data_IF_795417697737
#
_entry.id   IF_795417697737
#
_cell.length_a   1.000
_cell.length_b   1.000
_cell.length_c   1.000
_cell.angle_alpha   90.00
_cell.angle_beta   90.00
_cell.angle_gamma   90.00
#
_symmetry.space_group_name_H-M   'P 1'
#
loop_
_entity.id
_entity.type
_entity.pdbx_description
1 polymer ?
#
# COMPACT_ATOMS: atom_id res chain seq x y z
N UNK A 1 -40.21 80.21 27.87
CA UNK A 1 -40.89 78.75 28.44
C UNK A 1 -39.32 77.77 27.96
N UNK A 2 -39.05 77.41 29.32
CA UNK A 2 -37.23 76.47 28.61
C UNK A 2 -38.04 74.95 28.67
N UNK A 3 -37.69 73.92 28.28
CA UNK A 3 -37.66 72.32 28.54
C UNK A 3 -37.12 72.56 29.82
N UNK A 4 -37.93 71.18 29.99
CA UNK A 4 -37.24 70.97 31.55
C UNK A 4 -36.44 69.87 32.13
N UNK A 5 -35.48 69.62 33.06
CA UNK A 5 -34.03 68.65 33.02
C UNK A 5 -34.66 67.21 33.26
N UNK A 6 -33.62 66.88 32.20
CA UNK A 6 -34.11 65.62 31.96
C UNK A 6 -33.02 64.72 33.28
N UNK A 7 -33.78 63.83 33.37
CA UNK A 7 -33.52 62.81 34.58
C UNK A 7 -32.27 62.36 34.09
N UNK A 8 -31.18 61.72 34.95
CA UNK A 8 -30.07 60.66 34.38
C UNK A 8 -30.73 59.40 35.00
N UNK A 9 -31.50 58.92 34.12
CA UNK A 9 -31.89 56.96 34.41
C UNK A 9 -31.57 56.78 32.98
N UNK A 10 -31.22 55.01 32.93
CA UNK A 10 -30.27 54.68 31.85
C UNK A 10 -29.44 54.44 31.34
N UNK A 11 -28.55 54.82 32.23
CA UNK A 11 -27.12 54.65 30.96
C UNK A 11 -26.53 53.66 32.23
N UNK A 12 -26.70 51.90 32.67
CA UNK A 12 -25.61 51.51 32.86
C UNK A 12 -26.02 49.93 32.65
N UNK A 13 -26.91 49.88 31.66
CA UNK A 13 -27.93 48.72 31.38
C UNK A 13 -26.53 47.82 30.19
N UNK A 14 -26.16 48.60 29.24
CA UNK A 14 -25.28 48.41 28.03
C UNK A 14 -24.12 47.58 28.94
N UNK A 15 -22.82 48.08 29.43
CA UNK A 15 -21.81 47.72 29.96
C UNK A 15 -22.20 46.26 30.45
N UNK A 16 -23.11 45.94 30.91
CA UNK A 16 -23.09 44.81 31.86
C UNK A 16 -23.80 43.79 30.89
N UNK A 17 -24.20 43.89 30.16
CA UNK A 17 -25.18 43.23 28.78
C UNK A 17 -23.94 42.68 27.94
N UNK A 18 -22.65 43.64 27.74
CA UNK A 18 -21.07 43.87 27.02
C UNK A 18 -20.44 42.85 27.80
N UNK A 19 -20.21 42.56 29.02
CA UNK A 19 -19.78 41.62 29.86
C UNK A 19 -20.18 40.70 30.12
N UNK A 20 -21.40 40.56 30.13
CA UNK A 20 -22.26 39.18 30.49
C UNK A 20 -21.95 38.15 28.69
N UNK A 21 -21.77 38.65 27.83
CA UNK A 21 -21.71 37.96 26.31
C UNK A 21 -20.37 37.75 26.25
N UNK A 22 -19.12 38.77 26.95
CA UNK A 22 -17.78 38.45 27.02
C UNK A 22 -17.27 37.50 27.52
N UNK A 23 -18.23 37.27 28.92
CA UNK A 23 -17.73 35.91 30.07
C UNK A 23 -18.24 34.82 29.24
N UNK A 24 -19.46 34.66 28.83
CA UNK A 24 -20.05 33.15 27.97
C UNK A 24 -19.24 33.42 27.01
N UNK A 25 -18.76 34.09 26.03
CA UNK A 25 -17.90 33.63 24.98
C UNK A 25 -16.24 32.86 25.38
N UNK A 26 -15.99 33.19 26.76
CA UNK A 26 -15.16 32.86 27.48
C UNK A 26 -14.97 31.35 28.28
N UNK A 27 -16.60 31.21 29.05
CA UNK A 27 -17.27 29.96 29.35
C UNK A 27 -18.59 29.34 28.91
N UNK A 28 -17.81 29.38 27.31
CA UNK A 28 -18.82 28.32 26.96
C UNK A 28 -17.82 27.20 27.29
N UNK A 29 -18.10 25.87 27.58
CA UNK A 29 -17.04 24.56 27.58
C UNK A 29 -17.03 24.36 26.51
N UNK A 30 -15.90 24.49 25.77
CA UNK A 30 -15.64 23.45 24.81
C UNK A 30 -16.21 22.02 25.08
N UNK A 31 -17.52 21.92 24.72
CA UNK A 31 -17.70 20.59 24.49
C UNK A 31 -16.21 19.85 24.34
N UNK A 32 -15.78 19.05 25.15
CA UNK A 32 -14.67 18.02 24.52
C UNK A 32 -14.89 17.62 22.68
N UNK A 33 -14.14 18.19 21.91
CA UNK A 33 -14.64 17.44 20.46
C UNK A 33 -13.96 15.84 21.25
N UNK A 34 -14.70 14.96 21.24
CA UNK A 34 -13.90 13.32 21.34
C UNK A 34 -13.66 13.36 19.82
N UNK A 35 -12.83 14.01 19.76
CA UNK A 35 -11.82 13.74 18.42
C UNK A 35 -11.56 11.89 18.73
N UNK A 36 -12.43 10.99 18.00
CA UNK A 36 -12.34 9.84 18.29
C UNK A 36 -11.20 9.79 17.55
N UNK A 37 -10.27 9.29 18.44
CA UNK A 37 -8.91 9.38 17.79
C UNK A 37 -8.12 7.85 17.90
N UNK A 38 -9.31 7.20 17.14
CA UNK A 38 -8.87 5.97 16.93
C UNK A 38 -8.19 6.15 15.67
N UNK A 39 -7.05 5.64 16.45
CA UNK A 39 -5.67 5.28 15.57
C UNK A 39 -6.29 4.49 14.60
N UNK A 40 -5.75 4.71 13.38
CA UNK A 40 -5.63 4.08 12.20
C UNK A 40 -5.48 2.79 11.95
N UNK A 41 -6.37 1.83 11.64
CA UNK A 41 -5.87 0.37 11.53
C UNK A 41 -5.50 -0.14 10.52
N UNK A 42 -3.70 -0.01 10.47
CA UNK A 42 -3.11 -0.47 9.54
C UNK A 42 -2.73 -1.77 9.33
N UNK A 43 -2.02 -1.82 8.17
CA UNK A 43 -1.90 -3.22 7.73
C UNK A 43 -0.74 -3.34 6.41
N UNK A 44 0.33 -4.00 6.46
CA UNK A 44 1.68 -4.30 5.70
C UNK A 44 0.78 -5.81 4.60
N UNK A 45 1.16 -5.93 3.39
CA UNK A 45 0.71 -7.13 2.66
C UNK A 45 1.38 -7.34 1.44
N UNK A 46 0.94 -9.02 1.51
CA UNK A 46 1.89 -9.58 0.33
C UNK A 46 1.07 -10.32 0.08
N UNK A 47 1.13 -10.90 -1.22
CA UNK A 47 0.71 -12.32 -2.24
C UNK A 47 1.42 -13.42 -2.28
N UNK A 48 1.68 -14.41 -1.68
CA UNK A 48 2.31 -16.24 -1.76
C UNK A 48 1.16 -16.60 -2.84
N UNK A 49 2.02 -16.99 -4.05
CA UNK A 49 1.10 -17.95 -4.65
C UNK A 49 1.83 -19.52 -4.67
N UNK A 50 1.31 -20.71 -4.91
CA UNK A 50 2.13 -22.03 -5.50
C UNK A 50 3.52 -21.55 -6.53
N UNK A 51 4.38 -22.44 -5.67
CA UNK A 51 5.34 -22.75 -6.76
C UNK A 51 5.06 -23.30 -8.08
N UNK A 52 5.46 -22.56 -9.01
CA UNK A 52 5.07 -23.24 -10.17
C UNK A 52 6.14 -23.94 -10.55
N UNK A 53 7.32 -23.89 -9.99
CA UNK A 53 8.62 -25.11 -10.39
C UNK A 53 8.62 -26.55 -10.30
N UNK A 54 8.95 -27.08 -11.31
CA UNK A 54 8.86 -28.23 -11.45
C UNK A 54 10.04 -29.17 -11.17
N UNK A 55 10.86 -28.44 -9.78
CA UNK A 55 11.99 -29.20 -9.36
C UNK A 55 11.49 -29.54 -7.70
N UNK A 56 11.13 -30.98 -7.30
CA UNK A 56 10.97 -31.09 -5.92
C UNK A 56 11.62 -31.14 -4.98
N UNK A 57 12.57 -31.33 -5.29
CA UNK A 57 13.92 -30.29 -4.35
C UNK A 57 13.67 -29.49 -3.21
N UNK A 58 13.72 -29.43 -1.76
CA UNK A 58 13.25 -28.80 -1.08
C UNK A 58 13.90 -27.43 -0.64
N UNK A 59 14.46 -26.93 -1.59
CA UNK A 59 15.82 -25.90 -1.92
C UNK A 59 15.02 -24.59 -3.07
N UNK A 60 14.00 -24.71 -3.69
CA UNK A 60 13.89 -24.24 -4.39
C UNK A 60 12.25 -22.88 -4.36
N UNK A 61 11.62 -22.88 -3.76
CA UNK A 61 10.82 -21.53 -3.35
C UNK A 61 11.04 -20.49 -3.42
N UNK A 62 11.86 -19.94 -4.08
CA UNK A 62 12.21 -18.31 -3.62
C UNK A 62 11.54 -17.33 -3.55
N UNK A 63 9.97 -17.62 -3.70
CA UNK A 63 9.09 -16.51 -3.40
C UNK A 63 8.80 -17.05 -2.05
N UNK A 64 8.70 -18.10 -1.73
CA UNK A 64 8.40 -18.42 -0.14
C UNK A 64 9.48 -17.73 0.67
N UNK A 65 10.71 -18.19 0.48
CA UNK A 65 11.64 -17.26 0.96
C UNK A 65 12.03 -16.11 1.09
N UNK A 66 11.69 -15.23 -0.34
CA UNK A 66 11.39 -14.08 -0.14
C UNK A 66 10.17 -13.18 0.62
N UNK A 67 9.60 -13.82 0.65
CA UNK A 67 7.98 -13.69 1.35
C UNK A 67 8.39 -13.75 3.18
N UNK A 68 9.32 -14.93 3.21
CA UNK A 68 9.77 -14.90 4.58
C UNK A 68 10.97 -13.89 4.92
N UNK A 69 11.93 -13.62 4.21
CA UNK A 69 12.92 -12.27 4.07
C UNK A 69 11.93 -10.80 3.91
N UNK A 70 10.75 -10.59 3.49
CA UNK A 70 10.47 -9.32 3.64
C UNK A 70 9.34 -9.24 4.81
N UNK A 71 8.96 -10.90 5.51
CA UNK A 71 8.27 -10.92 6.80
C UNK A 71 9.35 -10.17 7.91
N UNK A 72 10.51 -10.66 7.89
CA UNK A 72 12.25 -10.56 8.56
C UNK A 72 12.01 -9.36 8.54
N UNK A 73 12.08 -8.66 7.92
CA UNK A 73 12.40 -6.95 7.50
C UNK A 73 11.48 -6.10 7.96
N UNK A 74 10.38 -6.64 7.58
CA UNK A 74 9.32 -5.68 8.09
C UNK A 74 8.65 -5.82 10.25
N UNK A 75 9.08 -7.06 10.33
CA UNK A 75 8.82 -7.19 11.83
C UNK A 75 9.91 -7.48 12.76
N UNK A 76 11.02 -7.50 12.82
CA UNK A 76 12.33 -8.41 13.23
C UNK A 76 13.53 -7.43 12.96
N UNK A 77 13.70 -7.51 11.89
CA UNK A 77 15.03 -6.64 11.53
C UNK A 77 15.32 -5.31 12.50
N UNK A 78 16.27 -4.86 12.94
CA UNK A 78 16.26 -3.98 14.04
C UNK A 78 16.97 -2.30 12.83
N UNK A 79 16.63 -2.99 11.67
CA UNK A 79 17.03 -1.87 10.67
C UNK A 79 15.99 -1.26 9.63
N UNK A 80 14.70 -2.30 9.85
CA UNK A 80 13.46 -2.21 9.22
C UNK A 80 12.39 -2.38 9.51
N UNK A 81 12.94 -3.32 11.04
CA UNK A 81 11.28 -3.41 11.34
C UNK A 81 10.70 -2.06 11.58
N UNK A 82 9.48 -2.37 11.45
CA UNK A 82 8.17 -1.26 12.11
C UNK A 82 8.27 -0.71 13.57
N UNK A 83 8.46 0.35 14.02
CA UNK A 83 8.18 0.79 14.93
C UNK A 83 6.34 1.07 15.67
N UNK A 84 5.78 0.66 14.68
CA UNK A 84 4.40 0.59 15.15
C UNK A 84 4.03 -1.12 15.21
N UNK A 85 2.33 -0.99 15.79
CA UNK A 85 2.02 -2.43 15.84
C UNK A 85 1.06 -2.54 14.66
N UNK A 86 1.74 -2.84 13.45
CA UNK A 86 1.90 -2.96 12.09
C UNK A 86 1.77 -4.12 11.60
N UNK A 87 0.58 -5.27 11.51
CA UNK A 87 0.82 -6.23 10.95
C UNK A 87 1.11 -6.60 9.47
N UNK A 88 1.99 -7.74 9.55
CA UNK A 88 2.43 -8.35 8.17
C UNK A 88 1.38 -9.20 7.75
N UNK A 89 0.69 -8.95 6.70
CA UNK A 89 -0.56 -9.93 6.08
C UNK A 89 0.05 -10.67 4.83
N UNK A 90 -0.12 -11.97 4.91
CA UNK A 90 -0.01 -12.77 3.73
C UNK A 90 -1.35 -13.37 3.06
N UNK A 91 -1.34 -13.21 2.32
CA UNK A 91 -1.74 -13.47 1.12
C UNK A 91 -2.07 -15.14 0.39
N UNK A 92 -2.77 -15.76 0.85
CA UNK A 92 -2.47 -17.12 0.61
C UNK A 92 -4.18 -17.36 -0.37
N UNK A 93 -4.15 -18.69 -1.43
CA UNK A 93 -4.36 -19.07 -1.98
C UNK A 93 -4.83 -20.77 -1.39
N UNK A 94 -5.83 -21.17 -1.41
CA UNK A 94 -6.37 -22.24 -0.74
C UNK A 94 -5.04 -23.62 -0.96
N UNK A 95 -4.66 -23.79 -2.52
CA UNK A 95 -3.58 -24.72 -2.71
C UNK A 95 -1.94 -24.29 -2.24
N UNK A 96 -1.83 -23.36 -1.10
CA UNK A 96 -0.58 -23.14 -0.75
C UNK A 96 -0.50 -24.65 0.46
N UNK A 97 0.68 -25.40 0.62
CA UNK A 97 1.29 -25.94 1.18
C UNK A 97 0.59 -25.86 2.81
N UNK A 98 -0.15 -26.52 3.67
CA UNK A 98 -0.27 -25.73 5.07
C UNK A 98 0.58 -25.60 5.92
N UNK A 99 2.09 -26.18 6.04
CA UNK A 99 3.16 -26.29 6.52
C UNK A 99 3.72 -24.64 5.96
N UNK A 100 3.55 -24.45 4.84
CA UNK A 100 4.51 -22.74 4.39
C UNK A 100 3.60 -21.68 5.49
N UNK A 101 2.29 -21.97 5.70
CA UNK A 101 1.49 -21.01 6.13
C UNK A 101 1.71 -21.14 7.89
N UNK A 102 1.71 -22.61 8.09
CA UNK A 102 2.25 -22.68 9.91
C UNK A 102 3.57 -22.16 10.02
N UNK A 103 4.66 -22.50 9.06
CA UNK A 103 6.24 -21.63 9.39
C UNK A 103 5.91 -20.48 9.30
N UNK A 104 5.19 -19.63 8.59
CA UNK A 104 4.86 -18.05 8.47
C UNK A 104 4.46 -17.62 9.61
N UNK A 105 3.25 -17.81 9.98
CA UNK A 105 2.80 -17.72 11.63
C UNK A 105 3.78 -17.85 12.56
N UNK A 106 4.20 -18.76 12.69
CA UNK A 106 5.67 -19.12 14.02
C UNK A 106 6.83 -17.89 13.62
N UNK A 107 6.96 -17.19 12.28
CA UNK A 107 7.34 -16.24 12.30
C UNK A 107 6.84 -14.83 12.39
N UNK A 108 5.63 -14.90 12.91
CA UNK A 108 4.76 -13.82 12.84
C UNK A 108 4.02 -13.13 12.15
N UNK A 109 4.12 -13.51 11.12
CA UNK A 109 3.43 -13.17 10.13
C UNK A 109 1.85 -13.56 10.11
N UNK A 110 0.69 -12.92 9.39
CA UNK A 110 -0.70 -13.06 9.48
C UNK A 110 -1.22 -13.56 8.38
N UNK A 111 -2.03 -14.87 8.37
CA UNK A 111 -1.76 -15.69 6.94
C UNK A 111 -3.76 -15.41 6.75
N UNK A 112 -3.79 -14.75 5.65
CA UNK A 112 -5.02 -14.30 4.85
C UNK A 112 -5.34 -15.07 4.34
N UNK A 113 -6.26 -16.05 3.78
CA UNK A 113 -6.67 -17.37 2.62
C UNK A 113 -7.86 -16.40 2.29
N UNK A 114 -7.17 -16.37 1.38
CA UNK A 114 -8.40 -15.97 -0.08
C UNK A 114 -9.16 -16.81 -1.14
N UNK A 115 -9.68 -16.52 -1.47
CA UNK A 115 -10.70 -17.51 -3.25
C UNK A 115 -9.78 -17.02 -3.84
N UNK A 116 -9.39 -18.03 -4.97
CA UNK A 116 -8.86 -17.66 -6.06
C UNK A 116 -10.15 -16.69 -6.90
N UNK A 117 -9.58 -15.79 -8.09
CA UNK A 117 -10.69 -14.99 -8.74
C UNK A 117 -11.58 -15.97 -9.28
N UNK A 118 -12.51 -16.33 -9.48
CA UNK A 118 -13.48 -17.33 -10.87
C UNK A 118 -13.54 -15.94 -11.57
N UNK A 119 -13.28 -15.76 -12.86
CA UNK A 119 -13.78 -15.13 -14.01
C UNK A 119 -13.80 -15.65 -15.28
N UNK A 120 -15.00 -15.85 -15.65
CA UNK A 120 -15.59 -16.73 -16.48
C UNK A 120 -14.51 -16.51 -18.54
N UNK A 121 -14.40 -15.13 -18.37
CA UNK A 121 -13.64 -14.39 -19.52
C UNK A 121 -12.22 -14.95 -19.27
N UNK A 122 -11.35 -15.71 -18.55
CA UNK A 122 -10.17 -15.41 -18.18
C UNK A 122 -10.11 -16.48 -19.95
N UNK A 123 -9.73 -15.79 -20.76
CA UNK A 123 -9.66 -17.39 -22.15
C UNK A 123 -8.41 -17.83 -21.40
N UNK A 124 -8.48 -19.48 -21.50
CA UNK A 124 -7.52 -20.47 -22.08
C UNK A 124 -5.93 -20.09 -22.69
N UNK A 125 -5.29 -20.00 -21.83
CA UNK A 125 -3.96 -19.67 -21.95
C UNK A 125 -3.26 -18.30 -21.01
N UNK A 126 -4.42 -17.56 -20.36
CA UNK A 126 -4.14 -16.81 -19.25
C UNK A 126 -4.19 -16.86 -17.80
N UNK A 127 -3.86 -18.00 -17.37
CA UNK A 127 -3.62 -18.50 -16.30
C UNK A 127 -2.51 -17.65 -15.12
N UNK A 128 -1.78 -17.05 -15.92
CA UNK A 128 -1.26 -16.11 -15.09
C UNK A 128 -1.99 -14.70 -14.35
N UNK A 129 -2.69 -14.34 -15.50
CA UNK A 129 -4.21 -13.59 -14.63
C UNK A 129 -5.03 -14.05 -13.37
N UNK A 130 -5.36 -15.17 -13.52
CA UNK A 130 -5.91 -15.57 -12.11
C UNK A 130 -4.98 -15.38 -11.24
N UNK A 131 -3.92 -16.03 -11.23
CA UNK A 131 -3.00 -16.08 -9.87
C UNK A 131 -2.61 -14.16 -9.21
N UNK A 132 -2.36 -13.44 -10.70
CA UNK A 132 -1.91 -11.89 -9.99
C UNK A 132 -3.31 -10.91 -9.78
N UNK A 133 -4.22 -11.52 -10.15
CA UNK A 133 -5.74 -10.83 -9.81
C UNK A 133 -6.09 -10.67 -8.87
N UNK A 134 -5.72 -12.09 -7.41
CA UNK A 134 -6.01 -12.47 -6.82
C UNK A 134 -5.48 -11.00 -5.15
N UNK A 135 -4.50 -10.39 -6.24
CA UNK A 135 -4.06 -8.76 -5.23
C UNK A 135 -5.46 -7.89 -4.89
N UNK A 136 -6.18 -8.53 -5.80
CA UNK A 136 -7.65 -7.50 -5.97
C UNK A 136 -8.32 -7.73 -4.78
N UNK A 137 -8.70 -8.99 -4.02
CA UNK A 137 -8.92 -9.70 -3.01
C UNK A 137 -8.53 -8.39 -1.13
N UNK A 138 -7.18 -7.88 -1.74
CA UNK A 138 -7.04 -6.68 -1.11
C UNK A 138 -7.88 -5.78 -0.35
N UNK A 139 -8.78 -5.12 -1.32
CA UNK A 139 -10.11 -4.37 -1.37
C UNK A 139 -11.05 -4.94 -0.16
N UNK A 140 -11.16 -6.62 -0.44
CA UNK A 140 -11.97 -6.77 0.20
C UNK A 140 -11.87 -6.86 2.17
N UNK A 141 -10.39 -6.63 2.85
CA UNK A 141 -9.83 -6.58 3.59
C UNK A 141 -10.50 -5.51 4.81
N UNK A 142 -12.15 -4.91 5.00
CA UNK A 142 -12.38 -4.09 5.56
C UNK A 142 -11.94 -3.71 7.19
N UNK A 143 -12.03 -4.76 7.92
CA UNK A 143 -10.90 -4.82 9.19
C UNK A 143 -9.69 -3.69 9.15
N UNK A 144 -9.27 -3.07 7.92
CA UNK A 144 -7.87 -1.99 7.90
C UNK A 144 -8.46 -1.26 7.17
N UNK A 145 -7.81 0.46 7.70
CA UNK A 145 -8.27 1.39 6.99
C UNK A 145 -7.17 1.71 6.36
N UNK A 146 -5.83 1.52 5.96
CA UNK A 146 -5.32 0.88 4.66
C UNK A 146 -4.10 -0.07 4.93
N UNK A 147 -3.77 -0.39 4.18
CA UNK A 147 -3.08 -1.27 3.46
C UNK A 147 -1.51 -0.80 2.46
N UNK A 148 -0.52 -0.90 3.07
CA UNK A 148 0.41 -1.17 1.97
C UNK A 148 0.76 -2.63 1.56
N UNK A 149 0.61 -2.76 0.48
CA UNK A 149 0.84 -3.69 -0.36
C UNK A 149 2.26 -3.69 -0.88
N UNK A 150 3.25 -4.80 -0.81
CA UNK A 150 4.41 -5.27 -1.16
C UNK A 150 4.31 -6.52 -2.14
N UNK A 151 5.02 -6.69 -3.38
CA UNK A 151 5.17 -7.58 -4.00
C UNK A 151 6.64 -8.45 -3.33
N UNK A 152 6.51 -9.50 -3.31
CA UNK A 152 7.42 -10.42 -2.67
C UNK A 152 8.73 -10.48 -3.36
N UNK A 153 9.20 -10.04 -3.99
CA UNK A 153 10.46 -9.73 -4.36
C UNK A 153 10.47 -7.93 -4.00
N UNK A 154 10.03 -7.35 -3.32
CA UNK A 154 10.80 -6.12 -2.31
C UNK A 154 11.31 -6.29 -1.67
N UNK A 155 11.98 -5.53 -1.64
CA UNK A 155 13.49 -5.36 -0.33
C UNK A 155 13.74 -4.18 0.43
N UNK A 156 13.59 -4.03 1.89
CA UNK A 156 13.61 -2.93 2.53
C UNK A 156 15.46 -2.64 2.87
N UNK A 157 15.42 -1.52 3.28
CA UNK A 157 16.70 -0.36 3.68
C UNK A 157 16.01 0.42 5.29
N UNK A 158 15.34 0.74 5.03
CA UNK A 158 14.48 1.31 6.19
C UNK A 158 12.98 1.00 7.06
N UNK A 159 12.79 1.51 7.40
CA UNK A 159 11.26 1.14 8.19
C UNK A 159 10.06 2.13 7.31
N UNK A 160 8.93 1.56 6.91
CA UNK A 160 8.28 2.19 5.98
C UNK A 160 6.88 2.43 6.89
N UNK A 161 6.77 2.63 8.12
CA UNK A 161 5.81 3.04 8.85
C UNK A 161 5.25 4.68 8.26
N UNK A 162 6.11 5.79 8.11
CA UNK A 162 6.04 7.05 7.39
C UNK A 162 5.21 7.16 6.33
N UNK A 163 5.02 5.79 5.27
CA UNK A 163 4.57 5.82 3.79
C UNK A 163 3.14 6.34 4.07
N UNK A 164 2.15 5.87 5.48
CA UNK A 164 0.84 6.07 5.76
C UNK A 164 0.15 7.65 5.94
N UNK A 165 1.56 8.40 6.31
CA UNK A 165 1.67 9.91 6.45
C UNK A 165 1.50 10.46 4.92
N UNK A 166 2.14 9.84 4.17
CA UNK A 166 2.38 10.58 2.57
C UNK A 166 1.45 11.04 2.15
N UNK A 167 1.13 12.26 1.23
CA UNK A 167 -0.14 13.04 1.18
C UNK A 167 -0.61 12.11 -0.01
N UNK A 168 -0.15 11.22 -0.70
CA UNK A 168 -0.06 10.34 -1.60
C UNK A 168 -1.19 9.32 -1.42
N UNK A 169 -0.86 8.75 -0.30
CA UNK A 169 -1.66 7.66 1.23
C UNK A 169 -2.55 8.02 1.68
N UNK A 170 -3.04 9.26 1.51
CA UNK A 170 -4.52 9.92 2.25
C UNK A 170 -5.65 9.94 1.39
N UNK A 171 -7.08 10.00 1.69
CA UNK A 171 -8.16 9.87 1.59
C UNK A 171 -8.67 11.18 0.17
N UNK A 172 -8.75 10.47 -0.94
CA UNK A 172 -9.10 11.21 -1.81
C UNK A 172 -10.70 11.33 -2.41
N UNK A 173 -11.26 12.11 -3.00
CA UNK A 173 -12.49 12.72 -3.42
C UNK A 173 -12.60 12.05 -4.66
N UNK A 174 -13.71 11.17 -4.76
CA UNK A 174 -13.67 10.56 -6.60
C UNK A 174 -14.36 11.96 -6.91
N UNK A 175 -13.74 12.04 -8.59
CA UNK A 175 -13.84 13.38 -9.39
C UNK A 175 -14.86 12.85 -10.26
N UNK A 176 -16.14 14.27 -10.83
CA UNK A 176 -16.66 14.08 -11.66
C UNK A 176 -15.65 15.00 -13.09
N UNK A 177 -14.46 14.37 -13.30
CA UNK A 177 -13.99 14.47 -14.53
C UNK A 177 -14.04 14.05 -16.03
N UNK A 178 -14.26 12.87 -15.94
CA UNK A 178 -14.64 12.33 -17.30
C UNK A 178 -16.43 11.18 -16.87
N UNK A 179 -17.12 11.06 -18.08
CA UNK A 179 -18.10 10.37 -17.64
C UNK A 179 -17.27 8.95 -17.28
N UNK A 180 -18.35 8.13 -16.73
CA UNK A 180 -17.85 6.18 -16.71
C UNK A 180 -18.98 5.63 -17.68
N UNK A 181 -18.31 4.74 -18.58
CA UNK A 181 -18.64 4.18 -19.53
C UNK A 181 -20.18 3.31 -18.86
N UNK A 182 -20.88 3.22 -19.86
CA UNK A 182 -21.96 2.06 -19.36
C UNK A 182 -21.81 0.96 -18.54
N UNK A 183 -20.77 0.01 -19.04
CA UNK A 183 -20.76 -1.38 -18.48
C UNK A 183 -19.63 -1.15 -17.66
N UNK A 184 -18.94 -0.12 -17.11
CA UNK A 184 -18.26 0.31 -15.47
C UNK A 184 -18.70 -0.05 -14.62
N UNK A 185 -18.32 -0.33 -13.25
CA UNK A 185 -19.12 -0.51 -12.17
C UNK A 185 -18.96 0.79 -11.56
N UNK A 186 -20.36 1.03 -10.78
CA UNK A 186 -20.13 2.53 -10.00
C UNK A 186 -19.00 2.87 -8.85
N UNK A 187 -18.31 4.10 -9.57
CA UNK A 187 -17.31 4.80 -8.45
C UNK A 187 -17.63 5.01 -7.04
N UNK A 188 -16.70 4.53 -6.01
CA UNK A 188 -16.67 5.28 -4.69
C UNK A 188 -17.27 6.79 -4.29
N UNK A 189 -17.55 7.30 -3.13
CA UNK A 189 -17.21 8.86 -3.05
C UNK A 189 -15.71 9.17 -3.03
N UNK A 190 -14.95 8.08 -2.39
CA UNK A 190 -13.45 8.42 -2.02
C UNK A 190 -12.75 7.40 -1.65
N UNK A 191 -11.64 7.52 -2.12
CA UNK A 191 -10.76 6.39 -2.06
C UNK A 191 -9.27 6.70 -1.28
N UNK A 192 -8.42 5.72 -1.36
CA UNK A 192 -6.98 5.50 -1.23
C UNK A 192 -6.35 4.98 -2.08
N UNK A 193 -5.57 5.20 -3.20
CA UNK A 193 -4.46 4.77 -3.80
C UNK A 193 -3.65 5.56 -4.49
N UNK A 194 -2.30 4.65 -3.78
CA UNK A 194 -1.31 5.98 -3.81
C UNK A 194 0.29 4.83 -4.11
N UNK A 195 0.70 4.91 -5.36
CA UNK A 195 1.75 4.09 -5.82
C UNK A 195 2.76 5.27 -5.92
N UNK A 196 4.20 4.73 -6.82
CA UNK A 196 4.75 5.08 -7.58
C UNK A 196 4.94 4.93 -8.68
N UNK A 197 5.52 6.05 -9.15
CA UNK A 197 6.01 5.55 -11.24
C UNK A 197 6.55 4.44 -11.78
N UNK A 198 5.90 3.97 -12.68
CA UNK A 198 7.38 3.05 -12.87
C UNK A 198 8.34 3.73 -13.57
N UNK A 199 9.53 2.80 -13.29
CA UNK A 199 10.90 3.25 -13.49
C UNK A 199 10.72 1.93 -15.19
N UNK A 200 11.33 2.67 -16.47
CA UNK A 200 11.13 2.00 -17.47
C UNK A 200 12.87 1.56 -17.99
N UNK A 201 13.62 2.13 -17.52
CA UNK A 201 14.97 2.23 -17.30
C UNK A 201 15.77 1.79 -16.86
N UNK A 202 16.62 0.83 -16.89
CA UNK A 202 17.88 0.08 -16.12
C UNK A 202 18.71 1.54 -15.94
N UNK A 203 19.10 2.44 -16.05
CA UNK A 203 19.88 3.69 -16.11
C UNK A 203 18.53 4.93 -15.87
N UNK A 204 18.84 6.04 -15.12
CA UNK A 204 18.43 6.94 -14.79
C UNK A 204 18.71 7.65 -13.27
N UNK A 205 18.40 8.74 -13.89
CA UNK A 205 18.67 9.74 -11.53
C UNK A 205 18.08 9.53 -10.47
N UNK A 206 18.91 9.80 -9.87
CA UNK A 206 17.88 9.86 -8.58
C UNK A 206 17.18 11.49 -8.10
N UNK A 207 15.65 11.55 -8.04
CA UNK A 207 14.96 10.60 -8.23
C UNK A 207 14.37 10.51 -9.46
N UNK A 208 14.21 9.31 -10.10
CA UNK A 208 13.70 9.03 -11.28
C UNK A 208 12.50 9.77 -12.13
N UNK A 209 12.89 10.55 -13.40
CA UNK A 209 11.65 11.38 -13.84
C UNK A 209 9.99 10.45 -13.78
N UNK A 210 9.29 11.03 -13.25
CA UNK A 210 8.01 9.93 -13.20
C UNK A 210 7.02 10.63 -14.11
N UNK A 211 6.73 9.23 -14.80
CA UNK A 211 5.78 8.81 -15.46
C UNK A 211 3.96 8.99 -15.11
N UNK A 212 3.20 9.24 -15.96
CA UNK A 212 1.78 8.95 -16.29
C UNK A 212 1.35 7.31 -15.73
N UNK A 213 2.23 6.49 -15.73
CA UNK A 213 2.09 5.08 -15.83
C UNK A 213 3.12 4.39 -14.42
N UNK A 214 1.91 3.89 -13.71
CA UNK A 214 2.51 3.41 -12.38
C UNK A 214 2.52 1.64 -12.33
N UNK A 215 3.88 1.72 -11.24
CA UNK A 215 4.04 0.19 -10.87
C UNK A 215 3.14 -0.35 -9.75
N UNK A 216 2.60 -1.65 -10.11
CA UNK A 216 1.79 -2.12 -8.95
C UNK A 216 2.35 -3.12 -8.11
N UNK A 217 3.51 -2.99 -7.73
CA UNK A 217 4.31 -3.88 -6.83
C UNK A 217 4.10 -2.97 -5.15
N UNK A 218 4.00 -2.02 -5.32
CA UNK A 218 4.57 -1.22 -4.20
C UNK A 218 3.16 -0.46 -4.28
N UNK A 219 2.35 -0.13 -3.12
CA UNK A 219 1.02 0.59 -3.23
C UNK A 219 0.05 0.70 -1.79
N UNK A 220 0.14 1.69 -1.74
CA UNK A 220 -0.94 2.25 -0.48
C UNK A 220 -2.87 2.36 -0.96
N UNK A 221 -3.09 1.61 -0.32
CA UNK A 221 -4.73 1.91 -0.60
C UNK A 221 -5.64 1.53 0.68
N UNK A 222 -7.05 2.11 0.78
CA UNK A 222 -8.02 1.82 1.49
C UNK A 222 -8.99 0.73 0.69
N UNK A 223 -9.38 -0.48 1.89
CA UNK A 223 -10.19 -1.68 1.46
C UNK A 223 -11.58 -1.19 1.23
N UNK A 224 -12.13 -1.49 0.35
CA UNK A 224 -13.25 -0.64 -0.61
C UNK A 224 -13.94 -1.89 -1.31
N UNK A 225 -15.26 -2.61 -0.97
CA UNK A 225 -16.06 -3.74 -1.52
C UNK A 225 -17.10 -2.65 -3.21
N UNK A 226 -16.94 -1.60 -3.05
CA UNK A 226 -17.10 -0.89 -4.40
C UNK A 226 -16.22 -0.72 -5.00
N UNK A 227 -14.84 -0.02 -4.43
CA UNK A 227 -13.33 -0.21 -5.64
C UNK A 227 -13.46 -2.10 -6.34
N UNK A 228 -13.28 -3.24 -5.21
CA UNK A 228 -13.28 -3.91 -5.61
C UNK A 228 -14.19 -4.74 -6.93
N UNK A 229 -15.50 -4.34 -6.80
CA UNK A 229 -16.86 -4.38 -7.59
C UNK A 229 -16.52 -3.32 -8.93
N UNK A 230 -15.83 -2.31 -8.54
CA UNK A 230 -15.66 -1.58 -9.79
C UNK A 230 -14.36 -2.57 -10.31
N UNK A 231 -13.58 -3.01 -10.57
CA UNK A 231 -12.41 -3.74 -10.48
C UNK A 231 -12.99 -4.72 -11.58
N UNK A 232 -13.70 -5.48 -10.51
CA UNK A 232 -13.99 -6.95 -11.33
C UNK A 232 -15.07 -6.74 -12.76
N UNK A 233 -15.70 -5.04 -12.98
CA UNK A 233 -16.24 -4.77 -13.77
C UNK A 233 -15.13 -4.44 -14.73
N UNK A 234 -14.04 -4.28 -15.06
CA UNK A 234 -13.53 -3.75 -15.88
C UNK A 234 -12.76 -5.00 -16.63
N UNK A 235 -12.74 -6.39 -15.96
CA UNK A 235 -12.54 -7.51 -16.22
C UNK A 235 -12.83 -7.77 -18.00
N UNK A 236 -14.31 -7.80 -17.63
CA UNK A 236 -15.11 -7.87 -19.17
C UNK A 236 -14.72 -7.00 -20.29
N UNK A 237 -13.15 -6.31 -20.15
CA UNK A 237 -13.11 -5.33 -21.27
C UNK A 237 -12.10 -5.01 -21.31
N UNK A 238 -11.11 -6.57 -21.59
CA UNK A 238 -9.79 -6.34 -22.34
C UNK A 238 -8.77 -5.70 -23.65
N UNK A 239 -10.30 -5.37 -24.13
CA UNK A 239 -9.80 -4.57 -24.96
C UNK A 239 -9.34 -2.61 -24.56
N UNK A 240 -9.66 -2.59 -23.57
CA UNK A 240 -9.24 -0.92 -22.83
C UNK A 240 -8.03 -0.86 -22.71
N UNK A 241 -7.17 -1.78 -22.11
CA UNK A 241 -5.84 -1.64 -22.00
C UNK A 241 -5.19 -3.11 -22.55
N UNK A 242 -3.79 -2.28 -22.43
CA UNK A 242 -3.04 -3.67 -22.52
C UNK A 242 -3.07 -4.81 -21.32
N UNK A 243 -2.94 -5.87 -21.90
CA UNK A 243 -2.69 -7.22 -21.03
C UNK A 243 -1.81 -7.72 -20.33
N UNK A 244 -0.68 -7.34 -20.84
CA UNK A 244 0.79 -7.94 -20.42
C UNK A 244 1.18 -7.76 -19.34
N UNK A 245 0.79 -6.84 -18.61
CA UNK A 245 1.00 -6.85 -17.07
C UNK A 245 -0.20 -6.59 -15.99
N UNK A 246 -1.31 -7.48 -16.21
CA UNK A 246 -2.60 -7.57 -16.07
C UNK A 246 -3.08 -6.64 -15.03
N UNK A 247 -2.69 -7.13 -14.06
CA UNK A 247 -3.29 -6.21 -12.38
C UNK A 247 -2.74 -4.96 -12.71
N UNK A 248 -1.73 -4.52 -13.13
CA UNK A 248 -0.83 -3.54 -12.84
C UNK A 248 -1.94 -2.51 -14.22
N UNK A 249 -1.82 -3.29 -15.42
CA UNK A 249 -2.61 -1.89 -16.35
C UNK A 249 -3.97 -1.85 -16.15
N UNK A 250 -4.47 -2.84 -15.71
CA UNK A 250 -6.19 -2.28 -15.28
C UNK A 250 -6.27 -1.34 -14.19
N UNK A 251 -5.25 -1.77 -13.17
CA UNK A 251 -5.19 -0.60 -12.13
C UNK A 251 -4.47 0.38 -12.40
N UNK A 252 -3.42 1.01 -13.58
CA UNK A 252 -3.41 2.00 -14.32
C UNK A 252 -4.90 2.36 -15.22
N UNK A 253 -5.45 1.85 -15.96
CA UNK A 253 -6.41 1.84 -16.33
C UNK A 253 -7.76 2.50 -15.82
N UNK A 254 -8.22 1.92 -14.60
CA UNK A 254 -8.87 2.72 -13.40
C UNK A 254 -8.64 4.04 -12.92
N UNK A 255 -6.95 4.18 -12.50
CA UNK A 255 -6.69 5.06 -11.99
C UNK A 255 -5.90 6.54 -13.03
N UNK A 256 -6.25 6.54 -13.84
CA UNK A 256 -5.37 7.59 -14.92
C UNK A 256 -5.96 8.99 -15.01
N UNK A 257 -4.41 9.68 -14.94
CA UNK A 257 -5.16 10.85 -14.33
C UNK A 257 -6.09 11.80 -15.24
N UNK A 258 -6.16 11.67 -15.92
CA UNK A 258 -7.67 11.69 -16.57
C UNK A 258 -8.95 11.38 -16.87
N UNK A 259 -9.08 10.71 -15.39
CA UNK A 259 -10.56 9.97 -15.11
C UNK A 259 -10.42 9.75 -13.79
N UNK A 260 -11.89 9.84 -12.85
CA UNK A 260 -12.19 10.36 -11.52
C UNK A 260 -11.71 9.67 -10.87
N UNK A 261 -10.54 8.82 -10.86
CA UNK A 261 -10.14 8.19 -9.33
C UNK A 261 -8.39 7.84 -9.87
N UNK A 262 -7.54 9.39 -10.26
CA UNK A 262 -6.79 9.66 -10.57
C UNK A 262 -5.75 8.89 -9.15
N UNK A 263 -4.58 8.13 -9.27
CA UNK A 263 -3.39 7.43 -8.66
C UNK A 263 -3.06 8.97 -7.68
N UNK A 264 -2.68 8.65 -6.43
CA UNK A 264 -1.88 9.47 -5.93
C UNK A 264 0.14 9.05 -5.94
N UNK A 265 0.61 10.38 -6.21
CA UNK A 265 2.48 9.83 -6.60
C UNK A 265 2.84 9.91 -5.06
N UNK A 266 3.01 8.40 -4.61
CA UNK A 266 3.80 8.34 -3.37
C UNK A 266 5.53 8.93 -4.41
N UNK A 267 6.08 9.58 -3.26
CA UNK A 267 7.86 10.39 -3.29
C UNK A 267 8.62 8.73 -3.89
N UNK A 268 9.43 8.85 -4.82
CA UNK A 268 10.28 7.28 -4.83
C UNK A 268 11.55 7.46 -3.80
N UNK A 269 11.48 7.85 -2.75
CA UNK A 269 11.87 7.55 -1.50
C UNK A 269 11.59 6.54 -0.80
N UNK A 270 9.99 6.18 -1.45
CA UNK A 270 9.40 4.98 -0.45
C UNK A 270 10.01 3.76 -1.03
N UNK A 271 9.49 3.63 -2.92
CA UNK A 271 10.02 2.72 -3.77
C UNK A 271 10.69 2.69 -4.85
N UNK A 272 11.35 2.20 -5.37
CA UNK A 272 11.68 1.85 -6.59
C UNK A 272 11.93 0.82 -7.42
N UNK A 273 11.56 0.61 -8.34
CA UNK A 273 11.55 -0.71 -9.18
C UNK A 273 12.70 -0.54 -10.10
N UNK A 274 13.59 -1.39 -10.69
CA UNK A 274 15.02 -1.30 -11.53
C UNK A 274 15.69 -0.52 -11.03
N UNK A 275 16.13 -1.42 -9.63
CA UNK A 275 17.18 -0.72 -8.61
C UNK A 275 18.40 -0.26 -9.12
N UNK A 276 19.19 0.80 -8.79
CA UNK A 276 20.68 0.84 -9.12
C UNK A 276 20.96 0.99 -7.55
N UNK A 277 22.50 0.67 -6.79
CA UNK A 277 23.33 1.15 -6.03
C UNK A 277 22.91 2.43 -5.37
N UNK A 278 22.93 3.13 -6.49
CA UNK A 278 23.12 5.06 -5.96
C UNK A 278 21.70 5.29 -5.30
N UNK A 279 20.74 4.37 -5.99
CA UNK A 279 19.03 5.07 -5.29
C UNK A 279 19.20 4.46 -3.28
N UNK A 280 20.18 3.12 -3.52
CA UNK A 280 20.15 3.22 -2.06
C UNK A 280 21.04 4.30 -1.22
N UNK A 281 22.14 4.98 -2.29
CA UNK A 281 23.35 5.63 -1.23
C UNK A 281 22.19 7.13 -0.77
N UNK A 282 21.65 7.35 -1.85
CA UNK A 282 20.45 8.32 -2.03
C UNK A 282 19.30 8.47 -0.64
N UNK A 283 18.98 7.24 -0.03
CA UNK A 283 18.49 6.91 1.01
C UNK A 283 16.94 6.30 0.34
N UNK A 284 16.64 5.77 -0.74
CA UNK A 284 15.37 5.49 -0.86
C UNK A 284 14.98 4.17 0.21
N UNK A 285 14.02 3.89 0.69
CA UNK A 285 13.70 3.18 1.72
C UNK A 285 13.51 1.59 1.68
N UNK A 286 13.13 1.36 0.00
CA UNK A 286 12.30 -0.07 -0.48
C UNK A 286 13.02 -0.14 -1.90
N UNK A 287 13.30 -1.51 -2.35
CA UNK A 287 13.23 -1.64 -4.18
C UNK A 287 12.86 -2.73 -4.49
N UNK A 288 12.19 -2.70 -5.42
CA UNK A 288 11.30 -3.62 -6.27
C UNK A 288 12.20 -4.50 -7.30
N UNK A 289 12.83 -5.59 -7.52
CA UNK A 289 13.60 -6.29 -7.80
C UNK A 289 14.17 -7.88 -7.24
N UNK A 290 14.31 -8.74 -8.57
CA UNK A 290 14.38 -9.91 -8.03
C UNK A 290 16.17 -10.07 -7.73
N UNK A 291 16.34 -9.96 -6.34
CA UNK A 291 17.77 -9.52 -5.73
C UNK A 291 18.42 -10.69 -5.81
N UNK A 292 17.89 -11.89 -5.96
CA UNK A 292 18.30 -13.40 -5.74
C UNK A 292 18.87 -13.50 -7.49
N UNK A 293 18.73 -12.94 -8.38
CA UNK A 293 19.23 -13.85 -9.61
C UNK A 293 19.94 -12.06 -10.52
N UNK A 294 21.07 -12.67 -11.34
CA UNK A 294 21.47 -10.85 -12.33
C UNK A 294 20.45 -10.49 -12.99
N UNK A 295 19.22 -10.86 -12.88
CA UNK A 295 17.93 -10.35 -13.68
C UNK A 295 18.22 -10.79 -15.69
N UNK A 296 17.88 -9.79 -16.58
CA UNK A 296 18.46 -9.97 -17.77
C UNK A 296 18.65 -8.71 -18.57
N UNK A 297 19.11 -8.27 -20.07
CA UNK A 297 19.78 -7.26 -20.48
C UNK A 297 19.24 -6.11 -20.06
N UNK A 298 17.80 -6.19 -20.16
CA UNK A 298 16.26 -5.24 -20.45
C UNK A 298 16.78 -4.68 -18.80
N UNK A 299 16.79 -5.80 -17.84
CA UNK A 299 16.25 -5.71 -16.45
C UNK A 299 17.21 -6.19 -15.18
N UNK A 300 18.85 -5.79 -15.82
CA UNK A 300 19.70 -6.25 -14.91
C UNK A 300 19.75 -5.66 -13.22
N UNK A 301 20.14 -6.72 -12.23
CA UNK A 301 20.42 -6.50 -11.06
C UNK A 301 21.60 -6.42 -10.65
N UNK A 302 22.29 -5.26 -10.09
CA UNK A 302 23.72 -5.54 -9.76
C UNK A 302 23.77 -6.08 -9.08
N UNK A 303 25.65 -6.34 -9.06
CA UNK A 303 25.97 -7.57 -7.98
C UNK A 303 26.09 -7.18 -5.99
N UNK A 304 26.32 -5.73 -6.14
CA UNK A 304 25.86 -5.53 -4.93
C UNK A 304 24.91 -5.59 -3.92
N UNK A 305 23.41 -5.33 -4.90
CA UNK A 305 22.22 -5.45 -4.59
C UNK A 305 21.90 -7.28 -4.42
N UNK A 306 22.38 -7.92 -5.16
CA UNK A 306 22.64 -9.57 -4.86
C UNK A 306 23.36 -9.56 -3.24
N UNK A 307 23.98 -9.51 -3.23
CA UNK A 307 24.97 -9.56 -2.05
C UNK A 307 24.12 -8.93 -0.99
N UNK A 308 24.18 -8.30 -0.43
CA UNK A 308 22.94 -7.37 0.37
C UNK A 308 21.69 -8.23 0.46
N UNK A 309 21.30 -8.86 -0.44
CA UNK A 309 20.14 -9.94 -0.47
C UNK A 309 20.68 -11.32 0.41
N UNK A 310 21.43 -11.66 -0.08
CA UNK A 310 22.14 -12.57 0.27
C UNK A 310 22.63 -12.89 2.07
N UNK A 311 23.21 -11.51 2.01
CA UNK A 311 23.76 -11.07 3.81
C UNK A 311 22.02 -11.25 4.47
N UNK A 312 21.16 -10.60 4.28
CA UNK A 312 19.48 -10.90 4.65
C UNK A 312 18.83 -12.07 4.65
N UNK A 313 19.12 -13.32 4.00
CA UNK A 313 18.66 -13.97 4.08
C UNK A 313 19.10 -14.64 5.11
N UNK A 314 20.80 -14.86 5.13
CA UNK A 314 21.42 -15.72 5.92
C UNK A 314 21.24 -15.25 7.67
N UNK A 315 21.47 -13.87 8.03
CA UNK A 315 20.89 -12.98 9.28
C UNK A 315 19.55 -13.34 9.54
N UNK A 316 18.60 -14.08 8.52
CA UNK A 316 17.00 -14.17 8.61
C UNK A 316 17.08 -15.72 9.07
N UNK A 317 17.94 -16.08 8.67
CA UNK A 317 18.52 -17.91 8.63
C UNK A 317 18.97 -18.40 10.22
N UNK A 318 19.90 -16.98 10.73
CA UNK A 318 20.03 -17.42 12.28
C UNK A 318 19.22 -17.28 12.89
N UNK A 319 18.59 -15.93 12.47
CA UNK A 319 17.51 -15.31 13.93
C UNK A 319 16.07 -16.56 13.67
N UNK A 320 15.64 -17.09 12.69
CA UNK A 320 14.66 -18.10 12.67
C UNK A 320 15.13 -19.32 13.75
N UNK A 321 16.72 -19.42 13.71
CA UNK A 321 17.05 -21.05 14.69
C UNK A 321 17.64 -21.97 13.23
N UNK A 322 17.10 -21.72 12.32
CA UNK A 322 18.11 -23.04 11.38
C UNK A 322 19.69 -22.63 11.03
N UNK A 323 20.00 -21.58 11.37
CA UNK A 323 21.55 -21.49 10.84
C UNK A 323 22.30 -21.74 11.63
N UNK A 324 22.00 -21.80 13.16
CA UNK A 324 22.96 -22.37 14.31
C UNK A 324 22.12 -23.24 14.95
N UNK A 325 22.82 -24.76 15.04
CA UNK A 325 22.79 -25.74 15.78
C UNK A 325 22.66 -25.43 17.23
N UNK A 326 21.32 -25.27 17.93
CA UNK A 326 21.50 -25.71 19.28
C UNK A 326 21.68 -27.03 19.34
N UNK A 327 22.93 -27.06 19.75
CA UNK A 327 22.90 -28.56 20.89
C UNK A 327 23.00 -27.76 22.23
#
# INVERSE_FOLDING_TARGET
MGPPPRSPKVIYLLPFIAIILLYLRWFTPQLPITQNNTELKLAYATLLLPDTSSDPSRSTDIYFLSTRILNYQLLHDPRTRTTRAIPFLVLVTPDIPPWKCEHLKREGATIVRVGKLDVDWIQPGHERWRDVMIKLRLFELLSYDRILFLDADTFLFKPLDGVFADPAAQIQQTLQQASIEPDEGPLPASYVFGTSSEVTTASHSYPPVPMGYFNAGFFVMSPSLQLFSYYLSLFNHTTRFDTTYPEQNLLNYAHREDRNMPWGRLNFSWNINLPLPRDVEMGVASVHAKLWTKGNELKPVEQELQDIWRVKREEMEIWTGFGSGRM
#
